data_IF_773322601290
#
_entry.id   IF_773322601290
#
_cell.length_a   1.000
_cell.length_b   1.000
_cell.length_c   1.000
_cell.angle_alpha   90.00
_cell.angle_beta   90.00
_cell.angle_gamma   90.00
#
_symmetry.space_group_name_H-M   'P 1'
#
loop_
_entity.id
_entity.type
_entity.pdbx_description
1 polymer ?
#
# COMPACT_ATOMS: atom_id res chain seq x y z
N UNK A 1 5.99 -44.23 15.65
CA UNK A 1 5.00 -43.54 15.04
C UNK A 1 5.37 -42.64 14.51
N UNK A 2 5.02 -41.72 12.64
CA UNK A 2 5.26 -41.08 12.36
C UNK A 2 4.27 -39.69 12.67
N UNK A 3 4.84 -38.79 13.73
CA UNK A 3 4.03 -37.50 13.93
C UNK A 3 3.43 -36.66 12.57
N UNK A 4 2.41 -36.36 12.57
CA UNK A 4 1.91 -35.34 11.52
C UNK A 4 3.11 -34.11 11.38
N UNK A 5 2.83 -33.52 9.77
CA UNK A 5 3.47 -32.12 10.19
C UNK A 5 2.64 -31.31 10.21
N UNK A 6 3.67 -29.96 11.03
CA UNK A 6 2.87 -29.01 10.99
C UNK A 6 1.72 -28.29 10.28
N UNK A 7 2.16 -28.67 9.02
CA UNK A 7 1.35 -28.00 7.76
C UNK A 7 -0.18 -28.70 7.87
N UNK A 8 -0.24 -29.86 8.29
CA UNK A 8 -1.51 -30.76 7.97
C UNK A 8 -2.20 -30.10 9.48
N UNK A 9 -1.68 -30.24 10.49
CA UNK A 9 -2.20 -29.46 11.80
C UNK A 9 -2.84 -28.17 11.47
N UNK A 10 -2.13 -27.22 11.02
CA UNK A 10 -2.54 -25.60 10.33
C UNK A 10 -4.17 -26.02 9.33
N UNK A 11 -3.61 -26.48 8.49
CA UNK A 11 -5.04 -26.78 7.43
C UNK A 11 -6.01 -27.29 8.33
N UNK A 12 -5.96 -28.07 9.25
CA UNK A 12 -7.00 -28.66 9.74
C UNK A 12 -7.89 -27.35 10.95
N UNK A 13 -6.51 -26.74 11.58
CA UNK A 13 -7.41 -25.48 12.49
C UNK A 13 -8.14 -24.43 11.69
N UNK A 14 -7.77 -24.05 10.59
CA UNK A 14 -7.84 -23.09 9.73
C UNK A 14 -9.41 -23.61 8.87
N UNK A 15 -9.78 -24.43 8.54
CA UNK A 15 -10.80 -25.82 8.59
C UNK A 15 -10.55 -26.06 6.69
N UNK A 16 -9.67 -25.89 6.34
CA UNK A 16 -9.09 -26.30 4.82
C UNK A 16 -9.18 -27.58 4.35
N UNK A 17 -9.19 -28.51 5.35
CA UNK A 17 -9.41 -30.20 5.02
C UNK A 17 -10.43 -30.60 4.72
N UNK A 18 -10.06 -31.30 3.88
CA UNK A 18 -11.25 -32.04 2.90
C UNK A 18 -11.56 -33.04 4.41
N UNK A 19 -12.87 -33.95 4.53
CA UNK A 19 -13.56 -34.73 5.63
C UNK A 19 -12.70 -35.61 6.09
N UNK A 20 -12.16 -36.48 5.28
CA UNK A 20 -11.23 -37.76 4.85
C UNK A 20 -9.75 -36.80 5.93
N UNK A 21 -9.09 -36.03 5.68
CA UNK A 21 -7.89 -35.28 6.00
C UNK A 21 -8.03 -34.84 7.57
N UNK A 22 -9.78 -34.07 7.48
CA UNK A 22 -10.01 -33.83 8.97
C UNK A 22 -10.17 -34.96 9.99
N UNK A 23 -10.83 -36.44 9.46
CA UNK A 23 -10.93 -37.32 10.19
C UNK A 23 -9.52 -38.28 10.46
N UNK A 24 -8.69 -38.19 9.87
CA UNK A 24 -7.00 -38.85 9.85
C UNK A 24 -6.46 -38.05 10.86
N UNK A 25 -6.61 -36.44 10.52
CA UNK A 25 -6.16 -35.39 12.16
C UNK A 25 -6.56 -36.00 13.08
N UNK A 26 -7.97 -35.97 13.12
CA UNK A 26 -8.95 -36.31 14.72
C UNK A 26 -8.03 -37.79 15.20
N UNK A 27 -7.99 -38.70 14.12
CA UNK A 27 -7.89 -40.24 14.48
C UNK A 27 -6.39 -40.20 15.33
N UNK A 28 -5.82 -39.55 14.32
CA UNK A 28 -4.17 -39.78 14.64
C UNK A 28 -3.98 -38.27 16.49
N UNK A 29 -4.11 -37.51 16.28
CA UNK A 29 -4.31 -36.57 17.75
C UNK A 29 -5.10 -37.33 19.13
N UNK A 30 -5.73 -38.62 18.55
CA UNK A 30 -6.56 -39.44 19.62
C UNK A 30 -5.59 -39.70 19.78
N UNK A 31 -4.95 -40.63 19.26
CA UNK A 31 -3.96 -41.40 19.50
C UNK A 31 -2.48 -41.30 19.86
N UNK A 32 -2.08 -39.97 19.54
CA UNK A 32 -0.42 -39.44 19.59
C UNK A 32 -0.37 -38.21 20.48
N UNK A 33 0.15 -38.62 21.92
CA UNK A 33 0.08 -37.37 22.72
C UNK A 33 0.77 -36.21 22.38
N UNK A 34 1.94 -36.44 21.63
CA UNK A 34 2.61 -35.43 21.40
C UNK A 34 1.89 -34.11 19.86
N UNK A 35 1.30 -35.17 19.12
CA UNK A 35 0.66 -34.52 17.91
C UNK A 35 -0.93 -33.41 18.63
N UNK A 36 -0.99 -34.16 20.13
CA UNK A 36 -2.33 -33.51 20.44
C UNK A 36 -1.84 -31.91 21.43
N UNK A 37 -0.90 -32.15 21.62
CA UNK A 37 0.15 -31.19 23.13
C UNK A 37 0.32 -29.73 21.71
N UNK A 38 0.60 -30.62 20.45
CA UNK A 38 1.02 -29.54 19.42
C UNK A 38 -0.06 -28.92 18.61
N UNK A 39 -1.29 -29.51 18.60
CA UNK A 39 -2.32 -28.83 18.13
C UNK A 39 -3.20 -28.00 19.21
N UNK A 40 -2.86 -28.35 20.67
CA UNK A 40 -3.17 -27.28 21.39
C UNK A 40 -1.87 -25.71 21.82
N UNK A 41 -1.29 -26.17 21.56
CA UNK A 41 0.17 -25.02 21.34
C UNK A 41 -0.04 -24.00 19.99
N UNK A 42 -1.10 -24.85 18.58
CA UNK A 42 -1.40 -24.00 17.81
C UNK A 42 -2.71 -23.10 17.97
N UNK A 43 -3.54 -24.25 18.49
CA UNK A 43 -4.48 -23.25 18.91
C UNK A 43 -4.36 -21.68 19.88
N UNK A 44 -3.76 -22.15 20.73
CA UNK A 44 -3.14 -21.43 22.09
C UNK A 44 -2.85 -19.81 21.16
N UNK A 45 -1.97 -20.20 19.87
CA UNK A 45 -1.45 -19.15 19.52
C UNK A 45 -2.51 -18.46 18.75
N UNK A 46 -3.32 -19.21 18.24
CA UNK A 46 -4.23 -18.48 17.52
C UNK A 46 -5.16 -17.45 17.74
N UNK A 47 -5.47 -18.34 18.96
CA UNK A 47 -6.52 -17.77 20.07
C UNK A 47 -5.87 -16.25 20.66
N UNK A 48 -4.56 -15.71 20.95
CA UNK A 48 -3.59 -14.75 21.06
C UNK A 48 -4.11 -13.73 20.26
N UNK A 49 -3.53 -14.07 18.89
CA UNK A 49 -3.77 -13.31 17.79
C UNK A 49 -5.23 -12.82 17.57
N UNK A 50 -6.11 -14.03 17.56
CA UNK A 50 -7.80 -13.37 17.47
C UNK A 50 -7.89 -12.53 18.56
N UNK A 51 -7.33 -12.32 19.73
CA UNK A 51 -8.01 -11.68 20.93
C UNK A 51 -7.45 -9.94 20.31
N UNK A 52 -5.82 -9.97 20.31
CA UNK A 52 -4.91 -8.94 19.84
C UNK A 52 -5.92 -8.23 18.72
N UNK A 53 -6.54 -8.56 17.47
CA UNK A 53 -7.29 -8.28 16.62
C UNK A 53 -8.41 -7.02 17.03
N UNK A 54 -9.16 -8.68 18.09
CA UNK A 54 -10.30 -7.81 18.62
C UNK A 54 -10.42 -6.66 19.34
N UNK A 55 -9.22 -6.57 20.16
CA UNK A 55 -8.69 -5.22 20.45
C UNK A 55 -8.38 -4.15 20.02
N UNK A 56 -7.54 -4.41 18.55
CA UNK A 56 -7.26 -3.36 17.09
C UNK A 56 -8.56 -2.75 16.82
N UNK A 57 -9.36 -3.49 16.67
CA UNK A 57 -10.50 -3.53 15.63
C UNK A 57 -11.13 -1.94 16.23
N UNK A 58 -11.28 -1.08 15.08
CA UNK A 58 -11.84 0.56 15.80
C UNK A 58 -13.22 0.69 16.15
N UNK A 59 -13.32 0.24 17.42
CA UNK A 59 -15.13 0.34 17.47
C UNK A 59 -15.87 1.81 16.51
N UNK A 60 -17.04 1.40 16.10
CA UNK A 60 -17.55 1.81 14.11
C UNK A 60 -18.54 3.14 15.45
N UNK A 61 -17.42 4.08 15.35
CA UNK A 61 -18.54 5.49 15.92
C UNK A 61 -19.18 5.54 15.35
N UNK A 62 -20.56 5.82 15.79
CA UNK A 62 -21.65 6.09 15.44
C UNK A 62 -21.65 7.70 14.72
N UNK A 63 -21.72 7.69 13.35
CA UNK A 63 -22.05 8.95 12.33
C UNK A 63 -22.91 10.00 13.16
N UNK A 64 -22.77 11.17 13.62
CA UNK A 64 -23.80 12.00 14.12
C UNK A 64 -24.41 12.46 12.56
N UNK A 65 -25.75 12.24 12.57
CA UNK A 65 -26.98 12.38 11.43
C UNK A 65 -26.96 13.84 10.47
N UNK A 66 -26.19 14.66 11.07
CA UNK A 66 -26.76 16.07 10.68
C UNK A 66 -26.02 17.03 9.78
N UNK A 67 -25.10 16.01 8.93
CA UNK A 67 -24.38 16.22 8.00
C UNK A 67 -24.96 16.68 6.47
N UNK A 68 -26.47 16.26 6.23
CA UNK A 68 -26.76 16.24 5.50
C UNK A 68 -27.32 17.86 4.61
N UNK A 69 -27.57 18.77 5.30
CA UNK A 69 -27.93 19.83 4.54
C UNK A 69 -27.02 20.92 4.21
N UNK A 70 -25.37 20.81 4.46
CA UNK A 70 -24.52 21.62 3.69
C UNK A 70 -24.30 21.36 1.83
N UNK A 71 -24.50 20.09 1.87
CA UNK A 71 -24.55 19.56 0.42
C UNK A 71 -25.05 20.07 -1.21
N UNK A 72 -26.16 20.50 -0.44
CA UNK A 72 -27.14 21.82 -1.56
C UNK A 72 -26.53 23.15 -2.04
N UNK A 73 -25.70 23.55 -1.10
CA UNK A 73 -25.15 24.51 -1.73
C UNK A 73 -23.56 24.78 -2.79
N UNK A 74 -23.16 23.35 -3.09
CA UNK A 74 -21.59 24.12 -3.66
C UNK A 74 -22.10 23.37 -5.66
N UNK A 75 -23.16 23.28 -5.17
CA UNK A 75 -23.82 22.64 -7.03
C UNK A 75 -23.98 23.88 -7.95
N UNK A 76 -24.01 25.28 -7.24
CA UNK A 76 -24.01 26.50 -8.07
C UNK A 76 -22.93 27.12 -8.62
N UNK A 77 -20.89 26.27 -7.91
CA UNK A 77 -19.92 27.08 -8.34
C UNK A 77 -19.12 26.16 -9.63
N UNK A 78 -19.46 25.05 -9.85
CA UNK A 78 -19.26 24.21 -10.77
C UNK A 78 -19.39 24.65 -12.34
N UNK A 79 -20.49 24.87 -12.65
CA UNK A 79 -21.08 25.14 -14.26
C UNK A 79 -20.36 26.68 -14.58
N UNK A 80 -19.72 27.86 -13.74
CA UNK A 80 -19.00 28.90 -14.07
C UNK A 80 -17.39 28.66 -14.68
N UNK A 81 -16.59 27.40 -14.37
CA UNK A 81 -15.77 27.35 -14.86
C UNK A 81 -14.98 26.45 -16.01
N UNK A 82 -16.03 25.83 -17.08
CA UNK A 82 -16.08 24.86 -18.17
C UNK A 82 -15.32 25.59 -19.33
N UNK A 83 -15.28 26.95 -19.47
CA UNK A 83 -15.12 27.84 -21.02
C UNK A 83 -13.53 27.88 -21.20
N UNK A 84 -12.77 27.60 -20.47
CA UNK A 84 -11.19 27.92 -20.73
C UNK A 84 -9.87 27.01 -21.17
N UNK A 85 -10.81 25.69 -21.35
CA UNK A 85 -9.26 25.02 -21.61
C UNK A 85 -9.22 24.53 -23.16
N UNK A 86 -9.03 25.10 -24.03
CA UNK A 86 -8.77 25.09 -25.69
C UNK A 86 -7.57 25.24 -26.33
N UNK A 87 -6.56 25.38 -25.71
CA UNK A 87 -5.04 25.42 -26.48
C UNK A 87 -4.18 24.71 -26.15
N UNK A 88 -3.52 24.04 -27.67
CA UNK A 88 -3.23 22.63 -27.61
C UNK A 88 -1.43 22.91 -28.09
N UNK A 89 -1.00 24.07 -27.36
CA UNK A 89 0.96 23.49 -28.05
C UNK A 89 1.36 22.53 -26.52
N UNK A 90 0.79 22.55 -25.44
CA UNK A 90 1.16 22.24 -24.16
C UNK A 90 1.32 20.24 -24.46
N UNK A 91 0.46 19.85 -25.34
CA UNK A 91 0.32 18.67 -25.59
C UNK A 91 1.54 18.15 -26.20
N UNK A 92 2.06 18.52 -26.95
CA UNK A 92 3.20 18.27 -28.26
C UNK A 92 4.72 18.31 -27.14
N UNK A 93 4.65 19.11 -26.69
CA UNK A 93 5.83 19.13 -25.58
C UNK A 93 6.30 18.31 -24.10
N UNK A 94 4.87 17.98 -23.88
CA UNK A 94 5.33 16.99 -22.90
C UNK A 94 5.48 14.92 -23.60
N UNK A 95 4.44 14.90 -24.64
CA UNK A 95 5.24 13.49 -25.04
C UNK A 95 6.55 13.38 -25.45
N UNK A 96 6.85 14.53 -26.01
CA UNK A 96 8.71 13.85 -26.71
C UNK A 96 9.81 14.56 -25.39
N UNK A 97 9.16 14.09 -23.94
CA UNK A 97 9.86 14.47 -22.38
C UNK A 97 9.92 13.47 -22.10
N UNK A 98 8.52 12.90 -22.05
CA UNK A 98 8.72 11.44 -21.38
C UNK A 98 9.33 9.99 -21.52
N UNK A 99 9.29 10.29 -23.05
CA UNK A 99 9.81 8.94 -24.12
C UNK A 99 11.47 8.96 -23.42
N UNK A 100 12.21 10.66 -23.45
CA UNK A 100 13.60 10.72 -23.38
C UNK A 100 14.18 9.75 -21.66
N UNK A 101 13.36 10.15 -20.56
CA UNK A 101 13.72 9.64 -19.59
C UNK A 101 13.40 8.00 -19.12
N UNK A 102 12.25 7.32 -20.15
CA UNK A 102 12.00 6.10 -20.26
C UNK A 102 12.96 5.50 -20.93
N UNK A 103 13.64 5.71 -22.22
CA UNK A 103 14.95 5.58 -22.56
C UNK A 103 16.29 4.94 -21.97
N UNK A 104 16.49 5.77 -20.80
CA UNK A 104 16.92 6.04 -20.24
C UNK A 104 17.51 4.90 -18.77
N UNK A 105 16.13 4.45 -18.54
CA UNK A 105 15.47 3.28 -17.46
C UNK A 105 15.17 1.93 -18.08
N UNK A 106 14.97 1.83 -19.39
CA UNK A 106 14.60 0.91 -19.72
C UNK A 106 14.85 0.64 -21.00
N UNK A 107 16.45 0.97 -21.44
CA UNK A 107 16.98 0.88 -22.57
C UNK A 107 17.79 -0.70 -22.75
N UNK A 108 16.37 -1.22 -23.40
CA UNK A 108 17.24 -2.46 -23.81
C UNK A 108 17.23 -3.63 -23.82
N UNK A 109 15.64 -4.45 -24.11
CA UNK A 109 15.44 -5.58 -24.24
C UNK A 109 14.03 -5.63 -25.52
N UNK A 110 14.47 -5.22 -26.89
CA UNK A 110 13.66 -5.34 -28.21
C UNK A 110 14.50 -6.05 -29.23
N UNK A 111 15.29 -7.25 -28.48
CA UNK A 111 15.56 -7.96 -29.64
C UNK A 111 15.62 -9.67 -28.73
N UNK A 112 15.63 -10.61 -29.39
CA UNK A 112 15.08 -12.18 -29.07
C UNK A 112 16.89 -12.42 -29.05
N UNK A 113 17.04 -13.35 -27.84
CA UNK A 113 18.14 -13.78 -27.39
C UNK A 113 19.33 -13.89 -26.67
N UNK A 114 20.15 -14.70 -25.89
CA UNK A 114 19.49 -16.01 -24.86
C UNK A 114 19.82 -15.27 -23.50
N UNK A 115 19.08 -16.37 -22.66
CA UNK A 115 19.51 -16.12 -21.47
C UNK A 115 20.81 -15.42 -20.53
N UNK A 116 20.66 -14.31 -19.72
CA UNK A 116 22.09 -14.73 -18.79
C UNK A 116 21.44 -14.03 -17.49
N UNK A 117 21.26 -14.04 -16.37
CA UNK A 117 20.72 -13.34 -15.38
C UNK A 117 21.14 -12.20 -14.52
N UNK A 118 20.50 -10.95 -14.80
CA UNK A 118 20.94 -9.87 -13.99
C UNK A 118 20.03 -10.13 -12.43
N UNK A 119 21.01 -9.86 -11.70
CA UNK A 119 20.26 -9.93 -10.10
C UNK A 119 19.28 -8.51 -10.48
N UNK A 120 17.87 -8.99 -10.20
CA UNK A 120 17.55 -8.54 -9.26
C UNK A 120 17.62 -8.08 -7.56
N UNK A 121 18.01 -6.90 -7.32
CA UNK A 121 18.09 -5.99 -6.22
C UNK A 121 16.51 -5.98 -5.94
N UNK A 122 16.19 -6.66 -4.60
CA UNK A 122 14.99 -6.94 -4.02
C UNK A 122 14.73 -4.90 -3.73
N UNK A 123 14.15 -3.75 -4.15
CA UNK A 123 13.79 -3.21 -3.83
C UNK A 123 12.17 -3.39 -3.57
N UNK A 124 12.52 -3.27 -2.12
CA UNK A 124 11.19 -3.60 -1.33
C UNK A 124 9.64 -2.78 -1.88
N UNK A 125 8.67 -3.76 -2.91
CA UNK A 125 7.75 -3.36 -3.58
C UNK A 125 6.36 -3.75 -2.91
N UNK A 126 5.20 -3.14 -2.59
CA UNK A 126 4.25 -3.77 -2.60
C UNK A 126 3.33 -3.41 -3.58
N UNK A 127 1.98 -3.93 -4.04
CA UNK A 127 0.97 -4.26 -4.75
C UNK A 127 -0.21 -4.46 -3.85
N UNK A 128 -1.21 -3.37 -3.93
CA UNK A 128 -2.65 -3.55 -3.55
C UNK A 128 -3.82 -3.01 -4.25
N UNK A 129 -4.84 -3.48 -4.18
CA UNK A 129 -6.09 -2.63 -4.27
C UNK A 129 -6.20 -1.48 -3.63
N UNK A 130 -6.71 -0.12 -3.43
CA UNK A 130 -6.88 0.25 -2.53
C UNK A 130 -8.52 -0.14 -2.60
N UNK A 131 -9.57 0.68 -1.74
CA UNK A 131 -10.84 0.72 -1.13
C UNK A 131 -10.47 2.71 -2.18
N UNK A 132 -12.26 2.43 -2.68
CA UNK A 132 -12.78 3.24 -3.24
C UNK A 132 -12.93 4.20 -2.46
N UNK A 133 -12.57 6.07 -2.74
CA UNK A 133 -12.49 7.42 -1.98
C UNK A 133 -10.82 8.29 -1.76
N UNK A 134 -11.24 8.42 -0.42
CA UNK A 134 -10.06 9.15 -0.11
C UNK A 134 -8.68 8.19 0.52
N UNK A 135 -7.86 8.44 0.27
CA UNK A 135 -6.70 7.57 0.44
C UNK A 135 -5.50 8.42 0.86
N UNK A 136 -4.79 7.79 2.31
CA UNK A 136 -3.76 8.63 2.98
C UNK A 136 -2.66 7.75 3.03
N UNK A 137 -1.45 8.53 2.78
CA UNK A 137 0.08 8.14 2.96
C UNK A 137 0.56 8.96 3.89
N UNK A 138 1.19 7.97 5.14
CA UNK A 138 1.35 8.52 6.80
C UNK A 138 3.05 8.10 6.33
N UNK A 139 3.93 8.86 7.01
CA UNK A 139 5.35 8.53 7.15
C UNK A 139 5.00 8.87 8.72
N UNK A 140 6.69 8.19 9.34
CA UNK A 140 6.53 8.46 10.85
C UNK A 140 7.45 9.72 11.29
N UNK A 141 8.10 10.31 10.24
CA UNK A 141 8.42 11.75 10.46
C UNK A 141 9.46 11.88 9.19
N UNK A 142 10.14 13.22 9.15
CA UNK A 142 11.02 13.98 8.37
C UNK A 142 12.35 13.18 8.54
N UNK A 143 13.21 12.94 7.33
CA UNK A 143 14.51 12.09 7.14
C UNK A 143 15.22 13.11 7.14
N UNK A 144 16.37 12.36 6.81
CA UNK A 144 17.54 13.57 6.41
C UNK A 144 17.67 13.81 5.02
N UNK A 145 17.48 13.35 4.58
CA UNK A 145 17.32 13.87 2.71
C UNK A 145 16.24 12.27 1.94
N UNK A 146 15.58 13.21 0.55
CA UNK A 146 15.02 12.26 -0.27
C UNK A 146 13.67 12.56 -0.11
N UNK A 147 12.97 12.45 -1.03
CA UNK A 147 11.41 12.72 -1.66
C UNK A 147 10.63 11.39 -1.75
N UNK A 148 9.37 11.47 -1.67
CA UNK A 148 8.15 10.78 -2.08
C UNK A 148 7.54 11.50 -3.43
N UNK A 149 7.26 10.38 -4.64
CA UNK A 149 7.19 10.58 -5.53
C UNK A 149 6.00 9.95 -5.78
N UNK A 150 4.67 10.49 -6.10
CA UNK A 150 3.33 10.16 -6.63
C UNK A 150 2.95 10.08 -7.83
N UNK A 151 2.74 9.03 -8.15
CA UNK A 151 2.16 9.37 -9.96
C UNK A 151 0.99 8.67 -10.03
N UNK A 152 0.05 9.45 -10.90
CA UNK A 152 -1.37 8.80 -10.78
C UNK A 152 -1.59 8.11 -12.04
N UNK A 153 -1.90 6.85 -11.64
CA UNK A 153 -2.64 5.82 -13.35
C UNK A 153 -3.93 5.87 -13.29
N UNK A 154 -4.21 4.73 -14.15
CA UNK A 154 -5.70 4.39 -14.87
C UNK A 154 -5.44 3.25 -14.48
N UNK A 155 -4.41 2.23 -14.07
CA UNK A 155 -3.99 0.62 -12.93
C UNK A 155 -4.98 1.18 -12.22
N UNK A 156 -5.83 0.17 -11.66
CA UNK A 156 -7.07 0.24 -10.45
C UNK A 156 -6.46 -0.59 -9.25
N UNK A 157 -4.40 -0.48 -9.63
CA UNK A 157 -3.49 -1.17 -8.33
C UNK A 157 -2.85 -0.12 -8.35
N UNK A 158 -2.59 -0.11 -6.56
CA UNK A 158 -1.93 0.65 -6.59
C UNK A 158 0.00 -0.35 -6.15
N UNK A 159 0.98 0.72 -6.24
CA UNK A 159 1.88 0.01 -6.17
C UNK A 159 2.81 1.00 -5.63
N UNK A 160 3.70 0.69 -4.13
CA UNK A 160 4.94 1.69 -3.55
C UNK A 160 6.12 0.37 -3.68
N UNK A 161 6.81 1.57 -3.84
CA UNK A 161 8.40 1.03 -4.35
C UNK A 161 9.41 2.07 -3.32
N UNK A 162 10.03 1.17 -2.83
CA UNK A 162 11.40 2.17 -2.03
C UNK A 162 12.56 2.14 -2.93
N UNK A 163 13.09 3.17 -2.85
CA UNK A 163 14.50 3.46 -3.98
C UNK A 163 15.18 3.54 -2.58
N UNK A 164 15.16 3.53 -1.66
CA UNK A 164 16.28 3.22 -0.29
C UNK A 164 17.17 1.96 0.00
N UNK A 165 17.53 2.09 1.37
CA UNK A 165 17.98 1.05 1.84
C UNK A 165 16.14 0.05 2.33
N UNK A 166 16.03 -1.24 1.44
CA UNK A 166 14.86 -1.43 2.24
C UNK A 166 15.31 -2.26 3.45
N UNK A 167 16.49 -2.67 4.11
CA UNK A 167 16.45 -3.17 5.01
C UNK A 167 16.10 -2.38 6.54
N UNK A 168 15.88 -0.96 6.35
CA UNK A 168 15.65 0.15 7.00
C UNK A 168 14.43 0.51 7.11
N UNK A 169 13.77 0.40 5.65
CA UNK A 169 12.40 0.68 5.58
C UNK A 169 11.46 0.32 5.49
N UNK A 170 9.89 0.23 6.03
CA UNK A 170 9.15 -0.71 6.02
C UNK A 170 7.88 0.39 4.59
N UNK A 171 7.11 -0.93 4.12
CA UNK A 171 6.02 -0.47 3.75
C UNK A 171 4.48 -1.43 4.50
N UNK A 172 3.91 -0.72 4.57
CA UNK A 172 2.69 -1.32 5.50
C UNK A 172 1.30 -0.69 4.70
N UNK A 173 0.75 -2.09 4.28
CA UNK A 173 -0.72 -1.21 3.56
C UNK A 173 -1.82 -1.41 4.70
N UNK A 174 -2.52 -0.01 4.50
CA UNK A 174 -3.49 -0.30 5.42
C UNK A 174 -4.89 0.19 4.80
N UNK A 175 -6.32 -0.31 5.02
CA UNK A 175 -7.40 -0.21 4.45
C UNK A 175 -7.56 0.86 3.33
N UNK A 176 -7.59 2.07 4.16
CA UNK A 176 -7.45 3.36 3.79
C UNK A 176 -6.13 4.01 3.01
N UNK A 177 -5.32 3.25 3.06
CA UNK A 177 -3.59 4.24 2.95
C UNK A 177 -2.77 3.44 2.73
N UNK A 178 -1.09 4.25 2.96
CA UNK A 178 -0.16 3.13 2.39
C UNK A 178 0.59 3.75 4.32
N UNK A 179 1.40 3.31 5.08
CA UNK A 179 2.17 3.29 5.52
C UNK A 179 3.48 3.30 5.51
N UNK A 180 4.84 4.29 5.68
CA UNK A 180 6.14 3.90 4.97
C UNK A 180 6.48 4.30 6.81
N UNK A 181 7.29 3.19 6.90
CA UNK A 181 8.07 2.96 8.29
C UNK A 181 9.68 3.57 7.95
N UNK A 182 10.17 4.71 8.21
CA UNK A 182 11.19 5.39 7.75
C UNK A 182 11.87 6.09 9.09
N UNK A 183 12.94 6.20 8.92
CA UNK A 183 13.86 6.28 10.22
C UNK A 183 14.89 7.73 10.20
N UNK A 184 14.41 8.44 10.74
CA UNK A 184 15.36 9.89 10.43
C UNK A 184 16.61 10.12 10.25
N UNK A 185 16.91 9.42 9.98
CA UNK A 185 18.37 9.29 9.59
C UNK A 185 18.74 8.45 7.97
N UNK A 186 17.10 8.34 7.46
CA UNK A 186 17.45 7.77 6.06
C UNK A 186 17.20 9.00 5.28
N UNK A 187 17.97 8.44 4.02
CA UNK A 187 18.08 9.37 2.80
C UNK A 187 17.32 8.36 1.72
N UNK A 188 16.18 7.24 2.04
CA UNK A 188 15.68 7.07 1.10
C UNK A 188 14.77 7.40 0.16
N UNK A 189 14.47 6.99 -0.72
CA UNK A 189 13.40 7.91 -1.80
C UNK A 189 11.73 6.37 -1.92
N UNK A 190 11.07 7.15 -2.44
CA UNK A 190 10.01 6.47 -2.61
C UNK A 190 8.61 6.62 -3.84
N UNK A 191 8.66 5.90 -4.44
CA UNK A 191 7.40 5.95 -5.50
C UNK A 191 6.27 5.31 -5.54
N UNK A 192 5.59 6.05 -5.44
CA UNK A 192 3.99 5.51 -5.33
C UNK A 192 3.41 5.72 -6.71
N UNK A 193 2.88 4.88 -7.24
CA UNK A 193 1.74 4.79 -8.31
C UNK A 193 0.22 4.62 -7.99
N UNK A 194 -0.33 5.37 -7.78
CA UNK A 194 -1.96 5.20 -7.50
C UNK A 194 -3.06 5.35 -8.46
N UNK A 195 -4.12 5.13 -8.48
CA UNK A 195 -5.46 5.41 -9.39
C UNK A 195 -6.06 6.17 -9.19
N UNK A 196 -6.09 7.16 -10.21
CA UNK A 196 -6.38 8.55 -10.59
C UNK A 196 -7.89 8.65 -9.92
N UNK A 197 -8.50 7.20 -9.51
CA UNK A 197 -9.95 7.27 -8.52
C UNK A 197 -9.97 7.97 -7.60
N UNK A 198 -8.94 7.35 -7.04
CA UNK A 198 -8.38 8.28 -5.29
C UNK A 198 -8.65 9.64 -5.24
N UNK A 199 -9.79 9.69 -4.50
CA UNK A 199 -9.99 11.36 -3.93
C UNK A 199 -10.39 11.31 -2.42
N UNK A 200 -10.07 12.44 -1.59
CA UNK A 200 -8.52 13.48 -1.85
C UNK A 200 -7.66 12.16 -1.40
N UNK A 201 -6.13 12.48 -1.78
CA UNK A 201 -5.16 11.78 -1.54
C UNK A 201 -4.68 12.93 -0.15
N UNK A 202 -4.26 12.22 1.44
CA UNK A 202 -3.70 12.87 2.54
C UNK A 202 -1.97 12.46 2.53
N UNK A 203 -1.20 13.27 2.46
CA UNK A 203 0.20 13.44 3.24
C UNK A 203 0.38 13.39 4.33
N UNK A 204 0.56 12.60 5.22
CA UNK A 204 0.93 13.12 6.50
C UNK A 204 2.31 12.79 6.81
N UNK A 205 3.40 13.80 7.27
CA UNK A 205 4.86 13.59 7.99
C UNK A 205 4.75 13.53 9.22
N UNK A 206 4.72 12.67 10.08
CA UNK A 206 4.78 12.95 11.50
C UNK A 206 3.66 13.84 12.21
N UNK A 207 3.79 14.81 13.14
CA UNK A 207 3.02 15.81 13.41
C UNK A 207 2.45 16.76 12.43
N UNK A 208 3.01 16.88 11.31
CA UNK A 208 3.12 18.25 10.22
C UNK A 208 1.17 18.24 9.86
N UNK A 209 1.13 19.28 9.45
CA UNK A 209 -0.45 19.20 9.16
C UNK A 209 -0.52 18.46 7.52
N UNK A 210 -1.28 17.20 7.34
CA UNK A 210 -1.24 16.37 6.67
C UNK A 210 -1.58 17.70 4.82
N UNK A 211 -0.76 17.45 3.98
CA UNK A 211 -1.10 17.85 2.86
C UNK A 211 -1.77 17.23 1.72
N UNK A 212 -2.89 17.75 1.89
CA UNK A 212 -4.80 17.18 0.87
C UNK A 212 -3.93 17.81 -0.44
N UNK A 213 -4.01 16.54 -1.36
CA UNK A 213 -4.10 17.17 -2.95
C UNK A 213 -5.48 16.47 -3.31
N UNK A 214 -5.80 17.14 -4.26
CA UNK A 214 -6.74 17.09 -5.23
C UNK A 214 -6.22 16.06 -6.44
N UNK A 215 -6.70 14.98 -6.14
CA UNK A 215 -5.91 14.40 -7.80
C UNK A 215 -6.81 14.62 -9.35
N UNK A 216 -8.02 15.48 -9.49
CA UNK A 216 -8.81 15.99 -9.81
C UNK A 216 -7.49 17.15 -10.82
N UNK A 217 -6.43 17.60 -10.00
CA UNK A 217 -5.70 19.07 -9.96
C UNK A 217 -4.42 18.65 -10.21
N UNK A 218 -4.03 17.51 -9.71
CA UNK A 218 -2.62 16.45 -9.95
C UNK A 218 -2.94 16.33 -10.96
N UNK A 219 -2.26 16.78 -12.33
CA UNK A 219 -2.14 16.77 -13.71
C UNK A 219 -1.56 15.38 -14.03
N UNK A 220 -0.55 14.75 -13.44
CA UNK A 220 0.24 13.40 -13.65
C UNK A 220 1.01 12.96 -12.39
N UNK A 221 1.28 13.66 -11.07
CA UNK A 221 1.43 13.65 -10.31
C UNK A 221 2.02 14.24 -8.99
N UNK A 222 3.16 14.36 -8.45
CA UNK A 222 3.16 15.43 -7.84
C UNK A 222 5.12 14.76 -6.87
N UNK A 223 5.61 15.89 -6.40
CA UNK A 223 6.66 15.04 -5.75
C UNK A 223 6.92 15.75 -4.17
N UNK A 224 6.94 15.46 -2.95
CA UNK A 224 7.08 16.05 -1.72
C UNK A 224 8.53 15.55 -1.12
N UNK A 225 8.97 17.11 -0.47
CA UNK A 225 10.79 16.54 -0.20
C UNK A 225 10.23 16.14 1.20
N UNK A 226 10.74 15.26 1.45
CA UNK A 226 11.17 14.32 3.04
C UNK A 226 11.92 15.18 3.86
N UNK A 227 13.32 16.10 3.45
CA UNK A 227 14.06 16.54 4.41
C UNK A 227 13.53 17.51 4.96
N UNK A 228 14.02 18.06 6.10
CA UNK A 228 13.92 18.77 7.31
C UNK A 228 13.63 20.33 6.56
N UNK A 229 12.71 21.37 6.38
CA UNK A 229 12.86 22.54 6.10
C UNK A 229 13.95 23.27 7.18
N UNK A 230 15.13 23.67 6.53
CA UNK A 230 16.09 24.27 6.68
C UNK A 230 15.13 25.65 7.72
N UNK A 231 14.95 26.10 8.56
CA UNK A 231 14.62 27.15 9.46
C UNK A 231 15.62 28.17 8.85
N UNK A 232 14.67 29.19 8.25
CA UNK A 232 15.09 30.03 7.54
C UNK A 232 15.06 31.42 8.64
#
# INVERSE_FOLDING_TARGET
MTHMDDGALVRFLDGECDAAEAALVREHTGACEQCRARLGQLEGRIRLVSQALRRAEPQPRARPTHARTWLYAAAAAVVLLTTAAGVQPVRAWIAQRGQALWHLVVGRNGQESPSSPVAELPAASVSFVPAAGGFEITLAGRQAAGTLTVQLGEDPTARATILGDPDTEGLVVLPHGLRIENDPASRGSYVLMLPRTLSPIRVAIGDEPALEVDTAQAAEGWTVALAERAAR
#
